data_IF_170960380185
#
_entry.id   IF_170960380185
#
_cell.length_a   1.000
_cell.length_b   1.000
_cell.length_c   1.000
_cell.angle_alpha   90.00
_cell.angle_beta   90.00
_cell.angle_gamma   90.00
#
_symmetry.space_group_name_H-M   'P 1'
#
loop_
_entity.id
_entity.type
_entity.pdbx_description
1 polymer ?
#
# COMPACT_ATOMS: atom_id res chain seq x y z
N UNK A 1 48.28 34.81 -33.41
CA UNK A 1 49.59 35.41 -33.06
C UNK A 1 49.89 33.96 -32.31
N UNK A 2 51.35 33.46 -32.26
CA UNK A 2 52.11 33.06 -31.60
C UNK A 2 52.05 32.50 -30.11
N UNK A 3 52.34 31.40 -29.84
CA UNK A 3 53.66 30.12 -30.65
C UNK A 3 53.35 28.68 -29.79
N UNK A 4 53.25 27.91 -30.73
CA UNK A 4 53.79 26.87 -30.07
C UNK A 4 55.49 26.38 -29.54
N UNK A 5 55.29 25.79 -28.33
CA UNK A 5 56.58 25.20 -28.16
C UNK A 5 56.25 23.14 -27.30
N UNK A 6 56.34 22.57 -28.71
CA UNK A 6 57.19 21.32 -28.97
C UNK A 6 58.58 21.05 -27.89
N UNK A 7 58.97 20.28 -27.34
CA UNK A 7 60.08 19.72 -26.34
C UNK A 7 60.33 18.61 -26.01
N UNK A 8 60.66 17.47 -27.03
CA UNK A 8 60.87 15.84 -27.02
C UNK A 8 62.10 15.84 -26.64
N UNK A 9 62.59 15.12 -25.63
CA UNK A 9 63.41 14.48 -25.45
C UNK A 9 63.18 12.69 -24.64
N UNK A 10 63.36 12.31 -25.35
CA UNK A 10 64.90 11.11 -25.54
C UNK A 10 64.80 10.34 -24.49
N UNK A 11 64.93 9.05 -25.00
CA UNK A 11 65.56 7.71 -24.26
C UNK A 11 66.35 7.41 -23.68
N UNK A 12 66.54 6.47 -22.67
CA UNK A 12 67.83 5.96 -22.14
C UNK A 12 66.72 4.65 -21.61
N UNK A 13 67.41 3.65 -22.19
CA UNK A 13 67.41 1.57 -21.97
C UNK A 13 68.29 1.74 -20.82
N UNK A 14 67.95 0.98 -19.77
CA UNK A 14 69.42 0.33 -18.97
C UNK A 14 68.50 -1.12 -18.33
N UNK A 15 69.34 -2.18 -19.54
CA UNK A 15 69.00 -3.22 -19.34
C UNK A 15 69.51 -4.01 -18.12
N UNK A 16 69.38 -4.34 -16.67
CA UNK A 16 70.26 -5.21 -16.22
C UNK A 16 69.54 -6.63 -15.79
N UNK A 17 70.35 -7.48 -15.91
CA UNK A 17 70.30 -8.91 -15.80
C UNK A 17 69.70 -9.75 -14.42
N UNK A 18 69.09 -10.20 -13.93
CA UNK A 18 68.58 -11.64 -13.12
C UNK A 18 68.62 -11.94 -11.95
N UNK A 19 67.68 -11.95 -11.27
CA UNK A 19 67.65 -13.34 -10.32
C UNK A 19 66.76 -14.17 -10.24
N UNK A 20 66.50 -15.80 -10.32
CA UNK A 20 65.48 -15.85 -10.04
C UNK A 20 65.11 -15.98 -8.35
N UNK A 21 64.23 -15.57 -7.99
CA UNK A 21 63.75 -16.04 -6.71
C UNK A 21 62.36 -17.08 -6.89
N UNK A 22 62.57 -17.88 -6.40
CA UNK A 22 61.39 -18.63 -6.21
C UNK A 22 60.55 -18.20 -5.39
N UNK A 23 58.65 -18.43 -6.07
CA UNK A 23 57.63 -17.71 -5.53
C UNK A 23 57.61 -18.88 -4.53
N UNK A 24 56.93 -17.83 -3.26
CA UNK A 24 57.48 -18.42 -1.84
C UNK A 24 55.26 -18.72 -2.17
N UNK A 25 55.36 -20.11 -1.23
CA UNK A 25 54.14 -20.66 -0.71
C UNK A 25 52.87 -19.41 -0.75
N UNK A 26 52.17 -19.19 -1.44
CA UNK A 26 50.63 -18.75 -1.47
C UNK A 26 49.99 -19.26 -0.06
N UNK A 27 50.59 -18.42 0.57
CA UNK A 27 49.36 -18.68 2.24
C UNK A 27 47.49 -18.05 1.91
N UNK A 28 46.70 -18.75 2.02
CA UNK A 28 45.40 -18.75 1.78
C UNK A 28 45.07 -17.52 2.54
N UNK A 29 44.37 -16.24 1.65
CA UNK A 29 44.12 -15.31 2.41
C UNK A 29 42.20 -15.71 2.99
N UNK A 30 42.66 -15.11 4.32
CA UNK A 30 41.27 -15.45 5.01
C UNK A 30 40.05 -14.75 4.53
N UNK A 31 39.26 -16.11 4.35
CA UNK A 31 38.15 -15.71 3.35
C UNK A 31 36.78 -14.40 4.73
N UNK A 32 36.31 -13.59 3.40
CA UNK A 32 35.45 -13.08 4.77
C UNK A 32 34.21 -13.91 4.84
N UNK A 33 33.75 -13.41 6.39
CA UNK A 33 32.79 -14.09 6.57
C UNK A 33 31.62 -14.07 5.45
N UNK A 34 30.94 -15.64 5.73
CA UNK A 34 29.97 -15.81 4.78
C UNK A 34 28.73 -15.32 5.58
N UNK A 35 28.43 -14.58 5.09
CA UNK A 35 26.91 -14.04 5.87
C UNK A 35 26.05 -14.80 6.20
N UNK A 36 25.75 -15.05 7.53
CA UNK A 36 25.00 -16.35 7.96
C UNK A 36 23.56 -15.41 7.06
N UNK A 37 22.67 -15.83 6.43
CA UNK A 37 21.16 -15.60 5.80
C UNK A 37 20.71 -16.54 7.04
N UNK A 38 20.19 -16.08 8.21
CA UNK A 38 19.34 -15.79 8.91
C UNK A 38 18.00 -15.28 7.94
N UNK A 39 17.46 -15.49 6.77
CA UNK A 39 16.71 -15.43 6.24
C UNK A 39 15.51 -16.59 6.38
N UNK A 40 14.82 -16.61 7.59
CA UNK A 40 13.67 -17.00 7.64
C UNK A 40 12.68 -16.21 6.28
N UNK A 41 12.55 -16.87 5.29
CA UNK A 41 11.95 -16.63 4.44
C UNK A 41 9.99 -16.80 5.00
N UNK A 42 10.01 -15.72 5.45
CA UNK A 42 8.36 -15.12 6.24
C UNK A 42 7.64 -15.83 4.58
N UNK A 43 6.68 -16.83 4.82
CA UNK A 43 5.87 -16.94 3.70
C UNK A 43 5.57 -15.89 3.23
N UNK A 44 4.44 -15.49 2.31
CA UNK A 44 4.03 -14.22 2.18
C UNK A 44 2.38 -14.47 2.91
N UNK A 45 2.51 -13.62 3.81
CA UNK A 45 1.31 -14.01 4.09
C UNK A 45 0.27 -13.32 3.99
N UNK A 46 -0.93 -14.16 3.55
CA UNK A 46 -2.20 -13.72 2.54
C UNK A 46 -2.90 -12.92 3.12
N UNK A 47 -2.63 -11.51 3.37
CA UNK A 47 -3.17 -10.59 4.43
C UNK A 47 -3.13 -9.22 3.49
N UNK A 48 -3.95 -8.34 3.84
CA UNK A 48 -4.43 -7.17 3.22
C UNK A 48 -2.66 -6.49 3.37
N UNK A 49 -2.02 -6.32 4.30
CA UNK A 49 -0.79 -5.74 4.37
C UNK A 49 0.20 -5.99 3.47
N UNK A 50 -0.03 -6.96 2.30
CA UNK A 50 0.90 -7.26 1.33
C UNK A 50 0.22 -6.20 0.09
N UNK A 51 -0.77 -5.46 0.45
CA UNK A 51 -0.85 -4.47 -0.96
C UNK A 51 -0.47 -3.00 -0.79
N UNK A 52 -0.18 -2.72 -1.43
CA UNK A 52 0.58 -0.84 -1.88
C UNK A 52 -1.11 -0.52 -2.74
N UNK A 53 -1.04 0.90 -2.19
CA UNK A 53 -2.50 1.75 -3.35
C UNK A 53 -2.00 2.94 -2.91
N UNK A 54 -2.98 3.44 -3.84
CA UNK A 54 -2.48 4.98 -4.55
C UNK A 54 -3.43 6.49 -3.32
N UNK A 55 -2.85 6.89 -3.48
CA UNK A 55 -3.18 8.43 -2.98
C UNK A 55 -3.99 9.06 -3.91
N UNK A 56 -4.77 10.32 -3.38
CA UNK A 56 -4.55 10.99 -3.86
C UNK A 56 -4.23 12.02 -4.82
N UNK A 57 -2.87 12.04 -4.44
CA UNK A 57 -1.42 12.63 -5.21
C UNK A 57 -0.90 11.67 -6.49
N UNK A 58 -1.57 10.56 -6.17
CA UNK A 58 -0.89 9.25 -7.02
C UNK A 58 0.55 8.57 -6.90
N UNK A 59 0.79 8.95 -5.10
CA UNK A 59 1.72 8.34 -4.42
C UNK A 59 1.41 6.94 -3.70
N UNK A 60 2.29 6.07 -4.19
CA UNK A 60 2.21 4.79 -3.25
C UNK A 60 1.88 4.37 -1.96
N UNK A 61 0.87 3.68 -1.05
CA UNK A 61 0.83 3.97 0.41
C UNK A 61 0.82 2.44 0.66
N UNK A 62 1.91 1.66 1.46
CA UNK A 62 1.48 0.37 1.88
C UNK A 62 0.63 0.48 2.98
N UNK A 63 -0.14 -0.64 2.50
CA UNK A 63 -1.36 -0.95 3.46
C UNK A 63 -0.38 -1.63 4.80
N UNK A 64 0.81 -2.16 5.00
CA UNK A 64 1.49 -2.49 6.15
C UNK A 64 1.54 -1.44 6.59
N UNK A 65 1.60 0.07 7.32
CA UNK A 65 1.46 1.13 7.90
C UNK A 65 -0.02 0.91 8.80
N UNK A 66 -0.58 -0.06 8.44
CA UNK A 66 -1.83 -0.47 9.44
C UNK A 66 -1.85 -1.79 9.94
N UNK A 67 -1.08 -2.34 10.09
CA UNK A 67 -0.72 -3.55 10.98
C UNK A 67 -1.35 -3.06 12.31
N UNK A 68 -1.96 -4.53 12.42
CA UNK A 68 -2.63 -4.37 14.22
C UNK A 68 -3.91 -3.75 14.56
N UNK A 69 -4.18 -2.88 13.29
CA UNK A 69 -5.15 -2.47 13.49
C UNK A 69 -6.76 -2.84 12.51
N UNK A 70 -8.10 -2.52 13.39
CA UNK A 70 -9.31 -2.80 12.48
C UNK A 70 -9.55 -2.45 11.52
N UNK A 71 -9.44 -2.32 10.37
CA UNK A 71 -9.70 -1.91 8.84
C UNK A 71 -11.03 -1.94 8.29
N UNK A 72 -12.05 -0.97 7.92
CA UNK A 72 -12.72 -1.24 7.41
C UNK A 72 -12.86 -0.78 5.57
N UNK A 73 -13.11 -1.03 4.77
CA UNK A 73 -12.62 -0.64 3.33
C UNK A 73 -13.86 -1.05 2.74
N UNK A 74 -14.07 0.10 1.91
CA UNK A 74 -14.76 1.11 1.66
C UNK A 74 -15.05 1.34 0.33
N UNK A 75 -15.59 1.20 -1.48
CA UNK A 75 -15.99 1.74 -2.03
C UNK A 75 -16.77 2.65 -2.16
N UNK A 76 -16.65 3.82 -2.30
CA UNK A 76 -17.70 5.03 -1.98
C UNK A 76 -18.01 5.86 -3.20
N UNK A 77 -19.19 6.38 -3.34
CA UNK A 77 -19.44 7.88 -4.43
C UNK A 77 -20.19 8.99 -3.96
N UNK A 78 -19.81 10.54 -4.61
CA UNK A 78 -20.55 11.29 -3.98
C UNK A 78 -21.84 11.93 -4.14
N UNK A 79 -22.44 11.08 -5.75
CA UNK A 79 -23.90 11.23 -5.69
C UNK A 79 -24.24 9.90 -5.81
N UNK A 80 -24.29 9.26 -4.56
CA UNK A 80 -25.30 8.41 -4.64
C UNK A 80 -26.35 8.15 -3.75
N UNK A 81 -27.52 7.43 -3.44
CA UNK A 81 -28.38 7.45 -2.27
C UNK A 81 -27.78 6.73 -1.18
N UNK A 82 -26.50 6.54 -1.29
CA UNK A 82 -25.91 5.85 0.49
C UNK A 82 -24.86 7.22 0.26
N UNK A 83 -24.87 7.69 0.19
CA UNK A 83 -23.66 8.68 0.50
C UNK A 83 -23.77 9.63 1.58
N UNK A 84 -24.94 9.68 2.42
CA UNK A 84 -25.21 9.80 3.32
C UNK A 84 -24.90 8.90 4.55
N UNK A 85 -24.32 7.78 4.18
CA UNK A 85 -23.45 6.50 5.25
C UNK A 85 -22.36 7.58 5.90
N UNK A 86 -21.46 8.51 4.92
CA UNK A 86 -20.20 9.27 5.61
C UNK A 86 -20.47 9.67 6.81
N UNK A 87 -21.46 9.97 7.17
CA UNK A 87 -21.97 10.73 8.21
C UNK A 87 -21.50 10.20 9.42
N UNK A 88 -22.18 8.61 9.47
CA UNK A 88 -22.08 7.79 10.18
C UNK A 88 -20.42 6.79 10.36
N UNK A 89 -20.09 6.77 8.97
CA UNK A 89 -18.39 6.21 9.21
C UNK A 89 -17.77 7.24 9.73
N UNK A 90 -17.98 8.95 9.51
CA UNK A 90 -16.78 9.68 10.08
C UNK A 90 -17.43 9.32 11.61
N UNK A 91 -18.36 9.47 12.45
CA UNK A 91 -18.73 9.01 13.57
C UNK A 91 -18.21 8.01 14.56
N UNK A 92 -17.90 7.05 13.36
CA UNK A 92 -17.33 5.75 13.85
C UNK A 92 -15.81 5.55 13.82
N UNK A 93 -15.03 6.86 12.93
CA UNK A 93 -13.83 6.75 13.37
C UNK A 93 -12.98 7.84 14.16
N UNK A 94 -13.81 8.77 14.25
CA UNK A 94 -13.90 9.91 15.45
C UNK A 94 -13.63 8.95 16.69
N UNK A 95 -14.89 8.05 16.98
CA UNK A 95 -14.98 7.49 17.97
C UNK A 95 -14.39 6.37 18.05
N UNK A 96 -13.39 5.61 17.54
CA UNK A 96 -12.62 4.12 17.44
C UNK A 96 -11.57 4.38 17.14
N UNK A 97 -10.80 5.74 16.37
CA UNK A 97 -9.23 5.63 16.04
C UNK A 97 -8.35 5.09 16.74
N UNK A 98 -8.67 6.11 18.23
CA UNK A 98 -7.39 5.65 19.52
C UNK A 98 -7.24 4.33 20.04
N UNK A 99 -8.70 3.51 19.65
CA UNK A 99 -8.39 2.20 19.76
C UNK A 99 -8.29 1.11 18.73
N UNK A 100 -7.74 1.69 17.50
CA UNK A 100 -6.87 1.39 16.24
C UNK A 100 -7.72 0.80 15.31
N UNK A 101 -8.99 1.95 15.35
CA UNK A 101 -9.59 1.57 13.91
C UNK A 101 -9.44 2.35 12.72
N UNK A 102 -9.17 1.86 11.79
CA UNK A 102 -9.00 2.62 10.87
C UNK A 102 -9.96 2.46 9.28
N UNK A 103 -10.50 3.44 8.55
CA UNK A 103 -11.70 3.33 7.56
C UNK A 103 -10.33 3.62 6.50
N UNK A 104 -10.68 2.71 5.18
CA UNK A 104 -10.17 3.10 3.55
C UNK A 104 -11.22 3.48 2.99
N UNK A 105 -11.17 4.32 2.40
CA UNK A 105 -11.64 4.99 1.30
C UNK A 105 -11.61 4.86 0.07
N UNK A 106 -12.07 4.30 -1.11
CA UNK A 106 -11.61 4.04 -1.97
C UNK A 106 -13.17 4.74 -2.74
N UNK A 107 -13.23 5.86 -3.27
CA UNK A 107 -14.12 6.43 -4.40
C UNK A 107 -13.89 5.36 -5.88
N UNK A 108 -15.31 5.19 -6.18
CA UNK A 108 -15.39 3.94 -7.28
C UNK A 108 -16.57 4.74 -8.37
N UNK A 109 -16.14 4.80 -9.81
CA UNK A 109 -17.26 5.40 -10.75
C UNK A 109 -17.76 4.83 -11.21
N UNK A 110 -17.61 3.23 -11.21
CA UNK A 110 -18.28 2.38 -11.86
C UNK A 110 -20.12 2.04 -11.90
N UNK A 111 -20.35 2.74 -10.79
CA UNK A 111 -21.95 2.34 -10.31
C UNK A 111 -22.61 3.73 -10.74
N UNK A 112 -23.40 3.67 -12.21
CA UNK A 112 -23.50 4.80 -12.62
C UNK A 112 -23.58 5.91 -12.52
N UNK A 113 -22.17 6.54 -13.02
CA UNK A 113 -21.27 7.50 -12.90
C UNK A 113 -21.46 8.13 -11.54
N UNK A 114 -21.08 7.90 -10.78
CA UNK A 114 -22.16 8.65 -9.15
C UNK A 114 -20.72 9.07 -8.65
N UNK A 115 -19.36 8.78 -8.72
CA UNK A 115 -18.07 9.45 -8.43
C UNK A 115 -17.41 10.42 -9.64
N UNK A 116 -18.25 11.60 -10.44
CA UNK A 116 -17.48 12.18 -11.18
C UNK A 116 -16.89 13.11 -10.45
N UNK A 117 -15.67 13.18 -11.45
CA UNK A 117 -14.86 14.44 -11.01
C UNK A 117 -13.17 13.91 -11.23
N UNK A 118 -12.84 14.67 -10.34
CA UNK A 118 -10.84 14.20 -10.22
C UNK A 118 -11.22 13.92 -8.38
N UNK A 119 -10.06 13.08 -7.91
CA UNK A 119 -9.80 13.26 -6.88
C UNK A 119 -10.03 14.28 -5.98
N UNK A 120 -9.51 15.75 -6.03
CA UNK A 120 -9.33 16.70 -5.22
C UNK A 120 -11.47 17.23 -5.35
N UNK A 121 -12.18 17.02 -6.43
CA UNK A 121 -13.12 17.17 -6.53
C UNK A 121 -14.29 16.51 -5.41
N UNK A 122 -14.29 14.72 -5.33
CA UNK A 122 -14.41 13.93 -4.39
C UNK A 122 -14.25 14.51 -3.13
N UNK A 123 -12.87 14.26 -3.27
CA UNK A 123 -12.19 14.90 -1.62
C UNK A 123 -12.75 16.16 -1.11
N UNK A 124 -13.26 17.36 -1.62
CA UNK A 124 -13.59 17.83 -1.25
C UNK A 124 -15.01 18.25 -1.25
N UNK A 125 -15.66 17.08 -1.84
CA UNK A 125 -17.32 17.43 -1.71
C UNK A 125 -17.30 16.77 -0.48
N UNK A 126 -16.22 15.36 0.05
CA UNK A 126 -16.34 14.44 1.05
C UNK A 126 -16.25 15.58 2.66
N UNK A 127 -14.94 16.20 2.17
CA UNK A 127 -14.58 17.44 3.56
C UNK A 127 -15.54 18.34 3.86
N UNK A 128 -16.04 18.62 2.46
CA UNK A 128 -16.62 20.22 2.63
C UNK A 128 -17.93 19.44 3.37
N UNK A 129 -18.95 18.39 3.18
CA UNK A 129 -20.42 18.02 3.72
C UNK A 129 -20.49 16.90 4.75
N UNK A 130 -19.09 16.30 4.71
CA UNK A 130 -19.56 15.15 6.02
C UNK A 130 -18.03 15.18 6.78
N UNK A 131 -17.72 16.34 6.42
CA UNK A 131 -16.02 16.66 7.55
C UNK A 131 -14.94 15.13 7.95
N UNK A 132 -14.76 14.49 6.82
CA UNK A 132 -14.11 13.64 6.71
C UNK A 132 -12.63 12.95 7.34
N UNK A 133 -11.94 12.80 7.94
CA UNK A 133 -10.66 12.82 8.87
C UNK A 133 -10.16 11.40 8.35
N UNK A 134 -10.71 10.07 7.58
CA UNK A 134 -10.09 9.19 7.68
C UNK A 134 -9.45 8.63 6.15
N UNK A 135 -8.55 8.21 5.92
CA UNK A 135 -7.84 8.12 4.59
C UNK A 135 -8.68 7.60 3.55
N UNK A 136 -8.56 8.63 2.68
CA UNK A 136 -9.34 7.92 1.55
C UNK A 136 -8.19 8.26 0.29
N UNK A 137 -8.41 7.33 -0.85
CA UNK A 137 -7.65 6.72 -1.89
C UNK A 137 -7.87 7.19 -3.08
N UNK A 138 -7.15 7.24 -3.96
CA UNK A 138 -7.51 7.33 -5.47
C UNK A 138 -8.52 6.60 -5.95
N UNK A 139 -9.41 7.39 -6.78
CA UNK A 139 -10.69 7.02 -7.74
C UNK A 139 -9.65 5.17 -8.42
N UNK A 140 -10.68 4.13 -7.98
CA UNK A 140 -10.15 2.52 -8.71
C UNK A 140 -11.51 2.39 -9.33
N UNK A 141 -11.35 1.01 -10.07
CA UNK A 141 -12.34 0.39 -10.20
C UNK A 141 -12.37 -1.29 -9.28
N UNK A 142 -13.57 -1.69 -8.93
CA UNK A 142 -13.97 -2.70 -7.79
C UNK A 142 -14.23 -3.86 -8.89
N UNK A 143 -14.60 -3.98 -10.18
CA UNK A 143 -14.82 -4.90 -10.45
C UNK A 143 -14.29 -5.03 -12.23
N UNK A 144 -14.05 -5.96 -12.44
CA UNK A 144 -14.03 -6.15 -14.49
C UNK A 144 -12.45 -5.76 -14.51
N UNK A 145 -11.91 -5.99 -15.79
CA UNK A 145 -10.46 -5.96 -16.42
C UNK A 145 -9.86 -4.97 -15.78
N UNK A 146 -9.70 -3.67 -15.98
CA UNK A 146 -8.88 -3.07 -14.72
C UNK A 146 -9.26 -2.96 -13.15
N UNK A 147 -9.51 -4.12 -12.35
CA UNK A 147 -10.28 -4.31 -10.89
C UNK A 147 -8.68 -4.22 -10.65
N UNK A 148 -9.04 -3.26 -9.21
CA UNK A 148 -7.39 -2.98 -8.29
C UNK A 148 -7.09 -4.43 -7.79
N UNK A 149 -5.97 -4.70 -7.86
CA UNK A 149 -6.07 -5.82 -6.99
C UNK A 149 -6.20 -6.53 -5.63
N UNK A 150 -6.54 -5.35 -4.98
CA UNK A 150 -7.24 -5.22 -3.94
C UNK A 150 -8.20 -5.51 -3.50
N UNK A 151 -9.11 -5.16 -4.54
CA UNK A 151 -10.40 -5.61 -4.42
C UNK A 151 -10.55 -7.29 -5.12
N UNK A 152 -9.60 -7.64 -6.06
CA UNK A 152 -9.55 -8.65 -6.52
C UNK A 152 -9.39 -9.89 -5.17
N UNK A 153 -8.64 -9.15 -4.20
CA UNK A 153 -7.73 -10.46 -3.18
C UNK A 153 -8.67 -10.11 -1.90
N UNK A 154 -9.75 -9.27 -1.91
CA UNK A 154 -10.66 -9.13 -1.15
C UNK A 154 -12.49 -9.88 -1.41
N UNK A 155 -12.70 -10.01 -2.58
CA UNK A 155 -13.58 -10.76 -3.46
C UNK A 155 -12.99 -12.38 -3.22
N UNK A 156 -11.72 -12.07 -3.35
CA UNK A 156 -11.58 -13.97 -3.30
C UNK A 156 -11.42 -14.58 -1.98
N UNK A 157 -11.70 -13.76 -0.82
CA UNK A 157 -11.76 -13.77 0.95
C UNK A 157 -13.42 -14.36 1.33
N UNK A 158 -13.93 -13.02 0.53
CA UNK A 158 -15.63 -13.15 0.49
C UNK A 158 -16.28 -13.14 -0.94
N UNK A 159 -16.69 -14.28 -1.53
CA UNK A 159 -17.25 -13.97 -3.19
C UNK A 159 -18.02 -13.34 -3.43
N UNK A 160 -18.08 -12.93 -4.97
CA UNK A 160 -18.80 -12.51 -5.93
C UNK A 160 -18.63 -11.21 -5.96
N UNK A 161 -18.76 -10.02 -7.12
CA UNK A 161 -18.48 -9.09 -7.60
C UNK A 161 -19.32 -7.52 -6.74
N UNK A 162 -18.37 -6.71 -6.72
CA UNK A 162 -19.43 -5.62 -5.92
C UNK A 162 -20.17 -5.25 -6.50
N UNK A 163 -21.41 -5.09 -5.72
CA UNK A 163 -22.73 -4.84 -6.53
C UNK A 163 -23.27 -3.73 -6.57
N UNK A 164 -22.62 -2.49 -5.65
CA UNK A 164 -22.81 -1.73 -5.37
C UNK A 164 -22.19 -0.66 -4.89
N UNK A 165 -22.24 0.84 -4.83
CA UNK A 165 -21.28 1.98 -3.81
C UNK A 165 -21.37 1.69 -2.36
N UNK A 166 -20.96 1.76 -1.14
CA UNK A 166 -20.99 1.72 -0.03
C UNK A 166 -20.80 0.21 0.45
N UNK A 167 -19.78 -0.71 -0.53
CA UNK A 167 -20.18 -1.81 -0.27
C UNK A 167 -18.45 -2.05 1.07
N UNK A 168 -18.94 -3.15 1.93
CA UNK A 168 -17.76 -2.72 3.18
C UNK A 168 -17.52 -3.91 3.26
N UNK A 169 -15.76 -4.29 3.42
CA UNK A 169 -15.23 -5.08 4.10
C UNK A 169 -14.39 -4.85 5.30
N UNK A 170 -14.65 -5.93 6.26
CA UNK A 170 -14.24 -5.70 7.56
C UNK A 170 -13.09 -6.80 7.95
N UNK A 171 -11.96 -6.09 8.52
CA UNK A 171 -10.79 -6.65 8.04
C UNK A 171 -10.08 -7.01 9.93
N UNK A 172 -10.00 -7.75 10.40
CA UNK A 172 -9.23 -8.06 11.82
C UNK A 172 -7.90 -7.35 11.90
N UNK A 173 -7.32 -7.64 12.49
CA UNK A 173 -5.96 -7.11 13.52
C UNK A 173 -4.46 -8.12 12.78
N UNK A 174 -4.86 -8.88 12.42
CA UNK A 174 -4.14 -9.98 11.70
C UNK A 174 -4.10 -9.32 10.08
N UNK A 175 -4.99 -8.83 9.98
CA UNK A 175 -5.04 -8.18 8.23
C UNK A 175 -5.76 -9.00 7.52
N UNK A 176 -7.04 -10.28 7.62
CA UNK A 176 -7.74 -11.26 7.47
C UNK A 176 -9.23 -10.50 7.39
N UNK A 177 -10.13 -11.04 5.85
CA UNK A 177 -10.97 -10.18 5.96
C UNK A 177 -12.03 -11.23 6.60
N UNK A 178 -12.81 -10.34 7.74
CA UNK A 178 -13.94 -11.20 8.68
C UNK A 178 -15.07 -11.30 8.17
N UNK A 179 -15.46 -10.05 7.56
CA UNK A 179 -17.07 -9.79 7.09
C UNK A 179 -16.70 -8.92 5.80
N UNK A 180 -18.26 -9.19 4.82
CA UNK A 180 -18.87 -8.30 3.87
C UNK A 180 -19.89 -7.88 3.88
N UNK A 181 -20.13 -6.20 3.92
CA UNK A 181 -21.76 -5.60 3.97
C UNK A 181 -21.58 -5.19 2.39
N UNK A 182 -23.18 -5.58 2.34
CA UNK A 182 -23.69 -4.71 0.96
C UNK A 182 -24.01 -3.41 1.22
N UNK A 183 -24.00 -2.27 0.69
CA UNK A 183 -25.07 -1.40 0.44
C UNK A 183 -25.39 -1.02 2.04
N UNK A 184 -26.84 -1.45 1.24
CA UNK A 184 -27.90 -1.35 2.29
C UNK A 184 -28.20 -2.14 3.72
N UNK A 185 -26.86 -2.82 3.73
CA UNK A 185 -27.10 -3.63 5.20
C UNK A 185 -27.10 -2.43 6.14
N UNK A 186 -27.91 -3.09 7.44
CA UNK A 186 -27.80 -2.13 8.94
C UNK A 186 -26.54 -1.75 9.34
N UNK A 187 -26.11 -0.44 9.42
CA UNK A 187 -25.43 0.13 9.75
C UNK A 187 -25.09 0.28 10.75
N UNK A 188 -26.46 -0.05 12.31
CA UNK A 188 -26.36 -0.76 13.53
C UNK A 188 -25.39 -1.72 13.75
N UNK A 189 -25.33 -2.93 12.85
CA UNK A 189 -24.81 -4.28 13.00
C UNK A 189 -23.50 -4.51 12.32
N UNK A 190 -23.39 -3.46 10.93
CA UNK A 190 -21.87 -2.77 10.83
C UNK A 190 -21.03 -2.66 12.01
N UNK A 191 -21.42 -1.47 12.61
CA UNK A 191 -21.01 -0.62 14.23
C UNK A 191 -20.47 -2.21 14.63
N UNK A 192 -21.74 -3.07 15.31
CA UNK A 192 -21.46 -4.18 16.09
C UNK A 192 -20.64 -4.96 15.50
N UNK A 193 -20.13 -5.38 14.32
CA UNK A 193 -19.28 -6.02 13.95
C UNK A 193 -17.71 -5.71 14.19
N UNK A 194 -17.95 -3.79 14.19
CA UNK A 194 -16.36 -3.41 14.19
C UNK A 194 -16.12 -3.46 15.58
N UNK A 195 -17.06 -3.09 16.57
CA UNK A 195 -16.70 -3.08 17.92
C UNK A 195 -16.44 -4.70 18.72
N UNK A 196 -16.57 -5.32 18.31
CA UNK A 196 -16.80 -6.91 18.22
C UNK A 196 -15.14 -7.14 17.92
N UNK A 197 -14.96 -6.59 16.69
CA UNK A 197 -13.48 -6.75 16.30
C UNK A 197 -12.36 -5.99 16.93
N UNK A 198 -12.93 -4.64 17.43
CA UNK A 198 -11.88 -4.00 18.14
C UNK A 198 -11.68 -4.93 19.77
N UNK A 199 -12.60 -5.15 20.06
CA UNK A 199 -12.57 -6.04 21.49
C UNK A 199 -11.91 -7.24 21.33
N UNK A 200 -11.07 -7.97 20.58
CA UNK A 200 -10.15 -8.89 20.07
C UNK A 200 -8.81 -8.45 20.52
N UNK A 201 -8.14 -8.69 21.50
CA UNK A 201 -6.66 -8.15 21.29
C UNK A 201 -6.11 -9.45 20.82
#
# INVERSE_FOLDING_TARGET
MKHIRILTIMTMVLVMFGACNKPDPIEPEPQPPTPGADTTEVEPKDDIYQFSVLDGNGDSVSLAQYRGKVLLVVNTATQCGYTPQYTQLEEWYETYQDQGFVILDFPCNQFGGQAPGSYDDIHGFCTNNYNITFPQFAIIDVNGANEAPLYTWLKSKKPGNIQWNFTKFLINRNGEVVDRFASGYSMTKVKQAIEAELEKQ
#
